data_IF_824871986546
#
_entry.id   IF_824871986546
#
_cell.length_a   1.000
_cell.length_b   1.000
_cell.length_c   1.000
_cell.angle_alpha   90.00
_cell.angle_beta   90.00
_cell.angle_gamma   90.00
#
_symmetry.space_group_name_H-M   'P 1'
#
loop_
_entity.id
_entity.type
_entity.pdbx_description
1 polymer ?
#
# COMPACT_ATOMS: atom_id res chain seq x y z
N UNK A 1 13.45 53.73 -46.39
CA UNK A 1 12.42 52.66 -46.22
C UNK A 1 13.31 51.66 -45.14
N UNK A 2 12.61 51.54 -43.56
CA UNK A 2 13.23 50.68 -42.97
C UNK A 2 11.79 50.34 -42.25
N UNK A 3 11.94 48.73 -41.93
CA UNK A 3 10.98 47.89 -41.54
C UNK A 3 11.77 46.29 -41.54
N UNK A 4 12.95 45.76 -41.14
CA UNK A 4 13.37 44.57 -40.76
C UNK A 4 12.54 43.89 -39.85
N UNK A 5 11.91 42.74 -39.37
CA UNK A 5 10.85 42.44 -38.12
C UNK A 5 11.31 40.56 -38.30
N UNK A 6 12.30 40.01 -38.38
CA UNK A 6 12.71 38.57 -38.10
C UNK A 6 12.50 38.58 -36.43
N UNK A 7 11.44 38.35 -35.45
CA UNK A 7 11.59 38.77 -34.13
C UNK A 7 11.90 36.84 -34.28
N UNK A 8 12.55 37.27 -32.61
CA UNK A 8 13.05 35.18 -32.39
C UNK A 8 12.55 34.37 -32.39
N UNK A 9 12.86 33.61 -33.49
CA UNK A 9 12.45 32.07 -33.64
C UNK A 9 12.41 31.58 -32.07
N UNK A 10 11.01 31.04 -31.85
CA UNK A 10 10.74 30.26 -30.66
C UNK A 10 11.59 28.99 -30.30
N UNK A 11 12.30 29.12 -29.46
CA UNK A 11 13.31 28.02 -28.87
C UNK A 11 12.23 26.55 -28.97
N UNK A 12 13.09 26.07 -29.93
CA UNK A 12 11.94 24.53 -29.75
C UNK A 12 12.30 23.82 -28.44
N UNK A 13 11.43 23.56 -27.80
CA UNK A 13 11.11 22.85 -26.63
C UNK A 13 10.75 21.40 -26.85
N UNK A 14 11.59 20.61 -25.91
CA UNK A 14 10.85 19.44 -25.78
C UNK A 14 9.76 19.53 -25.36
N UNK A 15 8.46 18.35 -26.04
CA UNK A 15 6.84 18.58 -26.09
C UNK A 15 7.21 17.21 -24.13
N UNK A 16 6.70 17.77 -23.00
CA UNK A 16 6.36 16.68 -22.45
C UNK A 16 5.42 15.68 -22.37
N UNK A 17 5.95 14.54 -22.68
CA UNK A 17 4.85 13.42 -22.86
C UNK A 17 4.06 13.37 -21.95
N UNK A 18 3.83 13.37 -20.91
CA UNK A 18 2.90 13.12 -19.58
C UNK A 18 2.62 14.20 -18.86
N UNK A 19 3.00 15.20 -19.29
CA UNK A 19 2.02 16.92 -18.90
C UNK A 19 0.94 16.72 -18.27
N UNK A 20 0.36 17.68 -17.30
CA UNK A 20 -0.80 18.07 -16.79
C UNK A 20 -1.68 18.19 -18.01
N UNK A 21 -3.44 18.11 -17.98
CA UNK A 21 -3.83 18.50 -19.43
C UNK A 21 -4.11 20.02 -18.86
N UNK A 22 -4.25 20.58 -17.97
CA UNK A 22 -4.20 22.15 -17.64
C UNK A 22 -2.41 22.78 -18.51
N UNK A 23 -1.49 22.02 -18.47
CA UNK A 23 -0.22 22.60 -18.93
C UNK A 23 -0.40 22.35 -20.10
N UNK A 24 -0.67 21.37 -20.72
CA UNK A 24 -1.21 21.03 -22.11
C UNK A 24 -1.95 21.93 -22.94
N UNK A 25 -3.04 22.27 -22.36
CA UNK A 25 -4.19 23.31 -22.67
C UNK A 25 -3.54 24.79 -23.36
N UNK A 26 -2.67 24.72 -22.16
CA UNK A 26 -1.84 26.76 -21.81
C UNK A 26 -0.72 26.73 -22.86
N UNK A 27 -0.80 25.19 -23.56
CA UNK A 27 0.71 25.11 -24.59
C UNK A 27 1.82 25.69 -23.60
N UNK A 28 1.89 25.55 -22.54
CA UNK A 28 3.11 25.56 -22.13
C UNK A 28 4.10 24.02 -21.70
N UNK A 29 5.46 24.15 -21.18
CA UNK A 29 5.96 22.96 -20.96
C UNK A 29 5.66 22.49 -19.78
N UNK A 30 5.11 21.64 -19.28
CA UNK A 30 4.67 20.97 -17.58
C UNK A 30 6.14 20.51 -17.00
N UNK A 31 6.04 20.63 -15.97
CA UNK A 31 7.32 20.02 -15.05
C UNK A 31 7.22 18.77 -14.57
N UNK A 32 5.98 17.96 -14.57
CA UNK A 32 5.85 16.92 -14.47
C UNK A 32 5.80 16.42 -12.69
N UNK A 33 5.56 18.01 -12.29
CA UNK A 33 5.72 17.29 -10.40
C UNK A 33 4.57 16.73 -10.14
N UNK A 34 4.00 15.66 -9.63
CA UNK A 34 3.13 15.16 -9.57
C UNK A 34 2.15 16.05 -8.49
N UNK A 35 0.54 15.93 -8.33
CA UNK A 35 -0.51 16.47 -7.17
C UNK A 35 -0.34 17.87 -8.05
N UNK A 36 0.31 18.72 -8.08
CA UNK A 36 0.17 20.12 -8.40
C UNK A 36 1.72 20.94 -9.24
N UNK A 37 2.03 20.73 -10.89
CA UNK A 37 2.85 21.06 -11.71
C UNK A 37 2.97 22.33 -11.26
N UNK A 38 4.41 23.03 -10.43
CA UNK A 38 4.89 24.06 -10.34
C UNK A 38 4.66 25.08 -11.39
N UNK A 39 4.48 25.08 -12.54
CA UNK A 39 3.66 26.20 -13.07
C UNK A 39 1.94 26.21 -13.09
N UNK A 40 1.08 24.81 -12.31
CA UNK A 40 0.01 25.46 -12.03
C UNK A 40 -0.06 26.03 -11.04
N UNK A 41 1.07 25.82 -10.19
CA UNK A 41 1.05 26.09 -8.57
C UNK A 41 1.12 27.71 -8.94
N UNK A 42 2.47 28.31 -9.62
CA UNK A 42 2.51 29.40 -10.09
C UNK A 42 1.71 30.70 -9.99
N UNK A 43 0.66 30.06 -11.30
CA UNK A 43 -0.38 30.55 -11.81
C UNK A 43 -1.91 30.56 -11.03
N UNK A 44 -1.69 29.95 -9.84
CA UNK A 44 -2.59 29.76 -9.10
C UNK A 44 -4.03 28.71 -9.93
N UNK A 45 -3.58 27.94 -10.79
CA UNK A 45 -4.39 27.23 -11.75
C UNK A 45 -4.52 25.93 -11.41
N UNK A 46 -5.86 25.24 -10.90
CA UNK A 46 -6.01 24.11 -10.99
C UNK A 46 -5.34 22.91 -11.94
N UNK A 47 -4.86 22.24 -11.13
CA UNK A 47 -3.79 21.23 -12.14
C UNK A 47 -5.22 19.82 -12.11
N UNK A 48 -4.83 19.38 -12.97
CA UNK A 48 -5.65 18.16 -13.28
C UNK A 48 -4.87 16.86 -12.54
N UNK A 49 -3.73 16.89 -12.47
CA UNK A 49 -3.19 16.00 -11.44
C UNK A 49 -3.82 16.08 -10.23
N UNK A 50 -4.13 16.89 -9.62
CA UNK A 50 -5.26 17.01 -8.83
C UNK A 50 -6.38 16.15 -8.68
N UNK A 51 -6.78 16.01 -9.83
CA UNK A 51 -8.15 15.06 -10.37
C UNK A 51 -7.72 14.13 -10.77
N UNK A 52 -6.76 13.61 -11.46
CA UNK A 52 -5.87 12.47 -11.72
C UNK A 52 -5.30 11.51 -11.05
N UNK A 53 -5.98 10.81 -10.50
CA UNK A 53 -6.54 9.27 -10.03
C UNK A 53 -7.88 8.28 -9.96
N UNK A 54 -8.11 8.65 -10.44
CA UNK A 54 -8.98 7.06 -11.46
C UNK A 54 -8.70 6.36 -12.20
N UNK A 55 -7.87 5.52 -12.16
CA UNK A 55 -7.17 4.64 -13.22
C UNK A 55 -8.63 3.79 -13.15
N UNK A 56 -8.90 2.91 -14.42
CA UNK A 56 -9.63 2.13 -14.54
C UNK A 56 -9.52 0.79 -13.66
N UNK A 57 -8.51 0.83 -12.79
CA UNK A 57 -8.01 -0.20 -11.56
C UNK A 57 -8.47 0.03 -10.56
N UNK A 58 -8.71 1.36 -10.33
CA UNK A 58 -8.81 1.98 -8.80
C UNK A 58 -10.10 1.86 -8.60
N UNK A 59 -10.29 0.09 -7.76
CA UNK A 59 -11.47 -0.69 -7.00
C UNK A 59 -11.80 -0.17 -5.96
N UNK A 60 -12.75 0.62 -5.15
CA UNK A 60 -12.97 0.51 -3.82
C UNK A 60 -13.69 -0.78 -3.54
N UNK A 61 -13.10 -0.85 -1.98
CA UNK A 61 -13.96 -1.49 -1.20
C UNK A 61 -15.69 -1.87 -1.42
N UNK A 62 -16.77 -2.31 -1.47
CA UNK A 62 -17.99 -2.36 -0.79
C UNK A 62 -18.18 -1.83 0.32
N UNK A 63 -19.10 -0.46 0.09
CA UNK A 63 -19.38 0.20 1.19
C UNK A 63 -19.56 -0.55 2.69
N UNK A 64 -19.91 -1.20 2.66
CA UNK A 64 -20.36 -1.96 4.02
C UNK A 64 -19.51 -2.66 4.85
N UNK A 65 -18.38 -2.77 4.28
CA UNK A 65 -16.99 -3.51 5.07
C UNK A 65 -16.50 -2.43 6.62
N UNK A 66 -16.61 -0.86 5.98
CA UNK A 66 -15.66 -0.24 6.59
C UNK A 66 -16.56 0.50 7.31
N UNK A 67 -16.78 0.62 8.93
CA UNK A 67 -17.51 1.59 9.77
C UNK A 67 -16.67 3.21 9.19
N UNK A 68 -18.12 4.24 8.64
CA UNK A 68 -17.49 5.54 8.29
C UNK A 68 -16.56 6.16 9.47
N UNK A 69 -15.80 7.00 9.67
CA UNK A 69 -14.85 7.45 10.71
C UNK A 69 -15.29 8.37 11.50
N UNK A 70 -16.40 8.86 10.66
CA UNK A 70 -17.09 9.52 11.44
C UNK A 70 -18.74 9.06 12.33
N UNK A 71 -18.52 8.24 12.65
CA UNK A 71 -19.25 7.29 13.98
C UNK A 71 -19.23 7.86 15.02
N UNK A 72 -20.57 8.08 15.69
CA UNK A 72 -20.57 8.18 17.39
C UNK A 72 -19.59 7.04 18.34
N UNK A 73 -19.47 6.02 17.64
CA UNK A 73 -18.96 5.41 19.01
C UNK A 73 -17.82 5.89 18.81
N UNK A 74 -16.89 6.39 17.72
CA UNK A 74 -15.52 6.28 17.40
C UNK A 74 -15.06 7.53 18.31
N UNK A 75 -15.94 8.62 17.97
CA UNK A 75 -15.92 9.94 18.98
C UNK A 75 -16.04 9.48 20.44
N UNK A 76 -16.97 9.05 20.78
CA UNK A 76 -16.93 8.90 22.11
C UNK A 76 -15.62 8.37 22.86
N UNK A 77 -15.33 7.41 21.86
CA UNK A 77 -13.61 6.70 22.44
C UNK A 77 -12.71 7.73 22.46
N UNK A 78 -12.46 8.80 21.38
CA UNK A 78 -11.73 9.74 21.64
C UNK A 78 -11.98 10.33 22.81
N UNK A 79 -13.23 10.90 22.98
CA UNK A 79 -13.09 11.83 24.33
C UNK A 79 -13.02 11.02 25.45
N UNK A 80 -13.30 9.67 25.74
CA UNK A 80 -12.74 8.81 27.04
C UNK A 80 -10.98 8.93 27.20
N UNK A 81 -10.53 9.04 25.85
CA UNK A 81 -9.11 8.70 25.30
C UNK A 81 -8.33 10.32 25.89
N UNK A 82 -9.50 11.29 25.41
CA UNK A 82 -8.68 12.45 26.28
C UNK A 82 -9.02 12.91 27.30
N UNK A 83 -9.98 12.48 28.14
CA UNK A 83 -10.16 12.58 29.47
C UNK A 83 -9.20 11.68 30.35
N UNK A 84 -9.24 10.34 30.24
CA UNK A 84 -8.00 9.63 30.66
C UNK A 84 -6.93 9.35 30.53
N UNK A 85 -6.56 10.28 29.26
CA UNK A 85 -5.27 9.93 28.80
C UNK A 85 -4.58 8.63 28.28
N UNK A 86 -5.79 7.15 28.56
CA UNK A 86 -4.74 6.16 28.66
C UNK A 86 -5.15 5.89 26.90
N UNK A 87 -4.16 5.18 26.26
CA UNK A 87 -4.51 4.20 25.43
C UNK A 87 -5.85 3.12 24.96
N UNK A 88 -6.33 3.22 24.11
CA UNK A 88 -7.78 2.17 24.07
C UNK A 88 -8.00 1.07 23.87
N UNK A 89 -6.84 0.44 23.69
CA UNK A 89 -6.31 -0.59 22.94
C UNK A 89 -4.45 -1.33 24.04
N UNK A 90 -4.86 -1.62 25.30
CA UNK A 90 -3.43 -1.92 25.63
C UNK A 90 -2.63 -3.53 25.21
N UNK A 91 -3.56 -4.15 24.83
CA UNK A 91 -3.23 -5.24 24.06
C UNK A 91 -1.91 -4.96 22.77
N UNK A 92 -2.35 -3.87 22.47
CA UNK A 92 -0.64 -3.49 21.26
C UNK A 92 0.30 -3.52 22.32
N UNK A 93 0.14 -3.44 23.52
CA UNK A 93 1.91 -2.92 24.43
C UNK A 93 2.09 -1.50 23.60
N UNK A 94 1.68 -0.95 23.12
CA UNK A 94 2.33 0.17 22.39
C UNK A 94 3.34 0.43 23.18
N UNK A 95 4.74 0.85 22.82
CA UNK A 95 6.06 0.94 24.02
C UNK A 95 6.04 2.42 24.47
N UNK A 96 5.64 3.15 23.36
CA UNK A 96 5.53 5.15 23.61
C UNK A 96 3.73 5.10 23.57
N UNK A 97 2.89 5.97 24.20
CA UNK A 97 1.78 6.24 23.81
C UNK A 97 1.96 7.77 23.42
N UNK A 98 1.33 8.48 22.10
CA UNK A 98 1.38 9.60 22.00
C UNK A 98 0.47 10.26 22.69
N UNK A 99 1.03 10.95 23.37
CA UNK A 99 -0.19 12.62 24.43
C UNK A 99 -0.89 12.62 23.37
N UNK A 100 -2.40 12.64 23.82
CA UNK A 100 -3.39 12.91 23.08
C UNK A 100 -3.37 14.88 22.77
N UNK A 101 -3.22 15.70 23.96
CA UNK A 101 -2.49 16.40 23.93
C UNK A 101 -1.75 17.00 23.00
N UNK A 102 -1.20 16.63 22.49
CA UNK A 102 0.11 17.13 21.33
C UNK A 102 -0.76 16.47 19.55
N UNK A 103 -1.52 16.23 19.82
CA UNK A 103 -2.49 16.04 18.61
C UNK A 103 -3.51 16.69 18.82
N UNK A 104 -3.87 17.15 17.11
CA UNK A 104 -5.45 17.71 16.29
C UNK A 104 -6.03 16.20 16.71
N UNK A 105 -7.52 16.75 16.76
CA UNK A 105 -8.80 15.88 16.67
C UNK A 105 -9.03 14.98 15.46
N UNK A 106 -8.20 15.29 14.66
CA UNK A 106 -8.05 14.52 13.01
C UNK A 106 -7.02 13.78 13.25
N UNK A 107 -5.89 13.85 13.18
CA UNK A 107 -4.67 13.26 13.90
C UNK A 107 -4.93 11.69 15.17
N UNK A 108 -5.55 12.42 15.91
CA UNK A 108 -6.37 11.16 16.80
C UNK A 108 -7.33 10.16 16.41
N UNK A 109 -8.19 10.66 15.59
CA UNK A 109 -9.03 10.15 14.75
C UNK A 109 -8.09 9.17 13.61
N UNK A 110 -6.84 9.27 12.74
CA UNK A 110 -5.94 8.54 12.22
C UNK A 110 -5.19 7.74 12.73
N UNK A 111 -4.75 8.18 14.13
CA UNK A 111 -4.00 7.08 15.25
C UNK A 111 -4.92 6.33 15.40
N UNK A 112 -6.34 6.35 15.81
CA UNK A 112 -7.45 5.43 16.19
C UNK A 112 -8.18 4.31 15.12
N UNK A 113 -7.99 5.25 13.81
CA UNK A 113 -8.28 4.03 12.80
C UNK A 113 -7.58 3.15 12.40
N UNK A 114 -6.03 2.96 12.53
CA UNK A 114 -5.10 2.58 12.03
C UNK A 114 -4.71 1.06 13.42
N UNK A 115 -4.92 2.10 14.99
CA UNK A 115 -4.91 0.77 15.82
C UNK A 115 -6.10 0.00 15.88
N UNK A 116 -7.35 0.39 15.18
CA UNK A 116 -8.37 -0.20 15.56
C UNK A 116 -7.68 -1.45 14.32
N UNK A 117 -7.48 -1.38 13.39
CA UNK A 117 -6.93 -2.51 12.10
C UNK A 117 -6.37 -3.08 12.84
N UNK A 118 -5.20 -2.78 13.73
CA UNK A 118 -4.20 -3.56 14.11
C UNK A 118 -4.67 -4.27 15.24
N UNK A 119 -5.34 -4.10 15.87
CA UNK A 119 -6.03 -4.82 17.53
C UNK A 119 -7.00 -6.09 16.76
N UNK A 120 -8.15 -5.82 15.55
CA UNK A 120 -9.11 -6.36 14.80
C UNK A 120 -8.40 -7.96 14.68
N UNK A 121 -6.65 -7.71 13.64
CA UNK A 121 -5.76 -8.54 13.23
C UNK A 121 -5.18 -9.19 14.21
N UNK A 122 -4.62 -8.40 15.38
CA UNK A 122 -4.06 -9.12 16.49
C UNK A 122 -5.54 -10.07 17.04
N UNK A 123 -6.18 -9.59 17.43
CA UNK A 123 -6.95 -10.42 17.87
C UNK A 123 -7.85 -11.62 17.69
N UNK A 124 -7.66 -11.36 15.96
CA UNK A 124 -7.75 -12.35 14.81
C UNK A 124 -6.54 -13.56 14.85
N UNK A 125 -5.75 -13.47 15.53
CA UNK A 125 -4.42 -14.08 14.97
C UNK A 125 -3.90 -14.14 13.34
N UNK A 126 -4.25 -12.77 13.23
CA UNK A 126 -3.88 -12.90 11.54
C UNK A 126 -3.07 -11.57 11.13
N UNK A 127 -2.42 -11.10 11.84
CA UNK A 127 -1.25 -9.79 12.08
C UNK A 127 -0.24 -10.45 11.52
N UNK A 128 0.13 -11.54 11.16
CA UNK A 128 1.63 -12.27 10.16
C UNK A 128 1.08 -13.04 9.08
N UNK A 129 -0.32 -12.56 8.63
CA UNK A 129 -1.03 -12.86 7.24
C UNK A 129 -0.97 -11.75 6.34
N UNK A 130 -0.31 -10.64 6.90
CA UNK A 130 -0.40 -9.22 6.46
C UNK A 130 0.89 -8.63 6.38
N UNK A 131 0.92 -7.80 5.70
CA UNK A 131 2.37 -6.71 4.93
C UNK A 131 2.96 -5.61 6.44
N UNK A 132 2.12 -5.24 6.95
CA UNK A 132 2.37 -3.87 8.00
C UNK A 132 1.90 -4.03 9.45
N UNK A 133 0.76 -4.98 9.83
CA UNK A 133 -0.15 -4.70 10.92
C UNK A 133 0.56 -4.96 12.32
N UNK A 134 1.69 -5.99 12.15
CA UNK A 134 2.40 -6.21 13.86
C UNK A 134 2.94 -5.20 14.47
N UNK A 135 3.79 -4.13 13.72
CA UNK A 135 4.92 -3.40 14.52
C UNK A 135 4.82 -1.83 14.15
N UNK A 136 3.76 -1.90 13.22
CA UNK A 136 3.62 0.10 12.68
C UNK A 136 3.17 0.99 13.94
N UNK A 137 2.53 0.75 15.08
CA UNK A 137 1.97 1.63 15.60
C UNK A 137 3.30 1.58 16.85
N UNK A 138 3.96 0.83 16.74
CA UNK A 138 5.03 0.81 17.71
C UNK A 138 5.98 2.06 17.77
N UNK A 139 6.28 2.33 16.86
CA UNK A 139 7.21 2.93 16.27
C UNK A 139 7.36 4.08 15.92
N UNK A 140 5.80 4.79 15.06
CA UNK A 140 5.59 5.98 15.54
C UNK A 140 5.74 6.80 16.48
N UNK A 141 5.93 6.06 17.57
CA UNK A 141 5.80 7.21 18.70
C UNK A 141 6.77 7.70 19.44
N UNK A 142 8.21 7.23 19.24
CA UNK A 142 9.59 7.75 19.08
C UNK A 142 10.02 8.69 18.62
N UNK A 143 9.17 9.09 17.18
CA UNK A 143 9.59 9.72 16.42
C UNK A 143 8.93 10.64 15.49
N UNK A 144 8.57 12.24 15.53
CA UNK A 144 8.10 12.93 14.47
C UNK A 144 7.55 12.52 13.26
N UNK A 145 8.76 12.05 13.06
CA UNK A 145 8.73 12.03 11.28
C UNK A 145 8.06 10.94 11.01
N UNK A 146 8.41 9.81 12.07
CA UNK A 146 7.69 8.58 11.59
C UNK A 146 6.49 8.21 11.80
N UNK A 147 5.87 9.11 13.04
CA UNK A 147 4.33 9.77 13.40
C UNK A 147 3.87 10.59 12.00
N UNK A 148 4.04 11.17 11.73
CA UNK A 148 3.64 11.73 10.26
C UNK A 148 3.84 10.61 9.18
N UNK A 149 4.62 9.90 8.86
CA UNK A 149 4.55 8.73 7.72
C UNK A 149 3.28 7.89 8.55
N UNK A 150 2.85 7.30 9.58
CA UNK A 150 2.04 6.92 9.71
C UNK A 150 0.85 7.25 9.83
N UNK A 151 0.24 8.20 9.92
CA UNK A 151 -1.09 9.49 9.81
C UNK A 151 -1.08 9.17 8.48
N UNK A 152 0.07 9.86 7.29
CA UNK A 152 -0.43 9.78 6.25
C UNK A 152 -0.69 8.44 5.25
N UNK A 153 0.02 7.36 6.29
CA UNK A 153 -0.12 5.95 5.84
C UNK A 153 -1.88 5.46 6.05
N UNK A 154 -2.33 6.55 7.09
CA UNK A 154 -3.97 5.65 7.94
C UNK A 154 -4.59 7.14 7.20
N UNK A 155 -4.28 7.98 6.74
CA UNK A 155 -5.08 9.05 5.77
C UNK A 155 -5.31 8.80 4.34
N UNK A 156 -4.40 7.68 3.66
CA UNK A 156 -4.14 6.72 2.39
C UNK A 156 -4.99 6.08 2.24
N UNK A 157 -5.01 5.39 3.60
CA UNK A 157 -6.07 3.84 4.07
C UNK A 157 -7.54 4.41 3.99
N UNK A 158 -7.86 5.63 4.33
CA UNK A 158 -9.05 5.77 4.39
C UNK A 158 -9.12 6.68 3.39
N UNK A 159 -8.74 7.38 2.70
CA UNK A 159 -9.13 8.14 1.36
C UNK A 159 -9.33 6.74 0.40
N UNK A 160 -8.70 5.32 0.56
CA UNK A 160 -9.15 4.29 -0.43
C UNK A 160 -10.26 3.30 -0.47
N UNK A 161 -10.77 4.03 1.20
CA UNK A 161 -12.03 3.43 1.05
C UNK A 161 -12.99 4.23 1.17
N UNK A 162 -13.24 5.09 1.46
CA UNK A 162 -13.90 6.66 1.67
C UNK A 162 -13.28 7.81 0.99
N UNK A 163 -12.75 7.80 -0.40
CA UNK A 163 -12.55 8.91 -1.23
C UNK A 163 -12.75 10.33 -0.62
N UNK A 164 -12.12 11.36 -0.44
CA UNK A 164 -12.27 12.29 0.19
C UNK A 164 -10.99 13.25 -0.19
N UNK A 165 -11.25 14.57 -1.19
CA UNK A 165 -10.60 15.28 -1.48
C UNK A 165 -9.39 15.84 -0.33
N UNK A 166 -10.11 16.03 1.27
CA UNK A 166 -9.73 16.37 1.97
C UNK A 166 -8.65 15.31 3.10
N UNK A 167 -9.50 14.40 2.92
CA UNK A 167 -8.39 13.02 3.40
C UNK A 167 -7.21 13.00 2.64
N UNK A 168 -7.35 13.20 1.35
CA UNK A 168 -6.06 12.53 0.93
C UNK A 168 -5.16 14.11 0.84
N UNK A 169 -5.92 15.23 0.67
CA UNK A 169 -5.05 16.37 1.14
C UNK A 169 -4.36 16.55 2.67
N UNK A 170 -4.58 15.52 3.67
CA UNK A 170 -4.24 15.35 4.68
C UNK A 170 -3.01 14.45 4.82
N UNK A 171 -3.18 13.34 3.93
CA UNK A 171 -2.27 12.45 3.30
C UNK A 171 -0.95 13.15 2.66
N UNK A 172 -1.27 14.05 1.70
CA UNK A 172 -0.04 14.64 1.38
C UNK A 172 0.65 15.67 1.94
N UNK A 173 -0.19 16.05 3.43
CA UNK A 173 0.82 17.15 3.74
C UNK A 173 1.57 16.70 4.84
N UNK A 174 0.91 14.90 5.86
CA UNK A 174 1.62 14.69 6.50
C UNK A 174 3.21 13.53 5.59
N UNK A 175 2.55 13.09 4.67
CA UNK A 175 3.89 12.15 3.63
C UNK A 175 4.83 13.71 3.49
N UNK A 176 4.81 14.78 3.65
CA UNK A 176 5.54 15.67 3.18
C UNK A 176 6.28 16.14 4.00
N UNK A 177 5.57 16.19 5.19
CA UNK A 177 6.65 16.63 6.76
C UNK A 177 7.38 15.67 7.08
N UNK A 178 6.82 14.02 7.07
CA UNK A 178 7.64 12.59 7.30
C UNK A 178 8.86 12.53 5.95
N UNK A 179 8.86 12.86 5.32
CA UNK A 179 9.84 12.89 4.11
C UNK A 179 10.84 13.85 4.70
N UNK A 180 10.91 15.25 4.67
CA UNK A 180 11.57 16.06 5.46
C UNK A 180 11.91 15.74 6.40
N UNK A 181 11.40 15.55 7.13
CA UNK A 181 12.34 14.82 8.56
C UNK A 181 12.93 13.51 8.25
N UNK A 182 12.55 12.14 7.06
CA UNK A 182 13.39 11.40 6.95
C UNK A 182 14.66 11.81 6.15
N UNK A 183 14.45 12.97 5.21
CA UNK A 183 15.97 13.83 4.68
C UNK A 183 16.58 14.25 5.56
N UNK A 184 15.53 14.73 7.13
CA UNK A 184 16.76 15.53 7.82
C UNK A 184 17.93 14.12 8.96
N UNK A 185 16.96 13.46 9.28
CA UNK A 185 17.46 12.11 9.39
C UNK A 185 18.48 11.14 9.17
N UNK A 186 18.63 11.10 8.23
CA UNK A 186 19.47 10.31 7.25
C UNK A 186 20.86 11.44 6.81
N UNK A 187 20.92 12.44 7.18
CA UNK A 187 22.26 13.72 7.10
C UNK A 187 22.99 13.47 8.47
N UNK A 188 21.89 12.71 9.47
CA UNK A 188 22.66 12.53 10.94
C UNK A 188 22.36 11.11 10.90
N UNK A 189 22.43 9.86 9.89
CA UNK A 189 22.20 8.61 10.19
C UNK A 189 23.13 7.89 11.74
N UNK A 190 22.53 6.74 12.16
CA UNK A 190 23.35 6.23 13.04
C UNK A 190 22.28 5.02 13.47
N UNK A 191 23.28 4.14 14.53
CA UNK A 191 22.29 2.52 15.05
C UNK A 191 20.70 3.06 15.37
N UNK A 192 20.93 4.54 16.21
CA UNK A 192 19.92 4.62 17.45
C UNK A 192 18.30 5.02 16.64
N UNK A 193 18.85 5.41 15.08
CA UNK A 193 17.42 5.80 14.33
C UNK A 193 17.63 5.55 12.69
N UNK A 194 18.30 4.19 13.00
CA UNK A 194 18.14 3.41 11.88
C UNK A 194 16.54 2.98 11.62
N UNK A 195 16.25 2.13 12.67
CA UNK A 195 14.68 1.47 13.20
C UNK A 195 13.77 2.75 12.31
N UNK A 196 14.36 4.16 12.62
CA UNK A 196 13.18 5.07 12.71
C UNK A 196 13.16 5.63 11.16
N UNK A 197 13.97 6.02 10.85
CA UNK A 197 14.71 6.01 9.12
C UNK A 197 14.01 4.84 8.29
N UNK A 198 14.35 3.32 8.45
CA UNK A 198 13.70 2.29 7.45
C UNK A 198 12.34 2.30 8.28
N UNK A 199 11.12 2.37 9.21
CA UNK A 199 9.69 2.16 9.42
C UNK A 199 9.51 3.20 8.35
N UNK A 200 9.81 4.79 8.50
CA UNK A 200 9.34 6.24 7.76
C UNK A 200 9.50 5.65 6.26
N UNK A 201 10.62 5.13 5.94
CA UNK A 201 10.80 4.94 4.16
C UNK A 201 10.01 3.83 3.61
N UNK A 202 9.90 2.76 4.36
CA UNK A 202 8.42 1.65 4.15
C UNK A 202 7.33 1.86 4.47
N UNK A 203 6.59 3.00 5.01
CA UNK A 203 5.75 3.74 4.91
C UNK A 203 5.40 4.60 4.40
N UNK A 204 6.31 5.14 3.71
CA UNK A 204 5.73 6.29 2.29
C UNK A 204 6.19 5.59 1.22
N UNK A 205 6.77 4.48 1.05
CA UNK A 205 6.89 4.03 -0.51
C UNK A 205 5.68 3.07 -0.24
N UNK A 206 4.74 2.75 0.59
CA UNK A 206 3.66 1.90 0.50
C UNK A 206 2.70 3.53 0.31
N UNK A 207 3.25 4.55 0.46
CA UNK A 207 2.49 4.83 -0.16
C UNK A 207 2.54 6.18 -1.56
N UNK A 208 4.00 6.04 -1.93
CA UNK A 208 4.28 6.45 -3.10
C UNK A 208 3.60 6.21 -4.82
N UNK A 209 3.86 7.26 -5.17
CA UNK A 209 2.30 7.40 -6.38
C UNK A 209 3.69 7.60 -7.86
N UNK A 210 4.77 7.72 -7.80
CA UNK A 210 5.33 7.73 -8.59
C UNK A 210 6.71 6.67 -8.36
N UNK A 211 7.16 6.57 -10.01
CA UNK A 211 7.93 5.55 -9.83
C UNK A 211 9.70 6.20 -8.76
N UNK A 212 10.35 7.71 -9.23
CA UNK A 212 10.79 8.16 -8.96
C UNK A 212 11.21 7.85 -6.76
N UNK A 213 10.49 8.68 -6.62
CA UNK A 213 9.81 8.45 -5.18
C UNK A 213 9.83 7.21 -4.66
N UNK A 214 9.19 6.25 -5.10
CA UNK A 214 9.23 5.16 -5.16
C UNK A 214 10.37 3.86 -4.92
N UNK A 215 11.71 4.22 -6.08
CA UNK A 215 12.75 3.31 -6.19
C UNK A 215 13.61 3.88 -4.91
N UNK A 216 13.59 5.67 -4.89
CA UNK A 216 14.50 6.72 -4.07
C UNK A 216 14.44 5.57 -2.82
N UNK A 217 12.85 5.68 -2.15
CA UNK A 217 12.39 4.78 -0.64
C UNK A 217 13.01 3.34 -0.56
N UNK A 218 13.04 2.67 -1.71
CA UNK A 218 13.49 1.37 -1.81
C UNK A 218 15.05 1.23 -1.73
N UNK A 219 15.78 2.19 -2.68
CA UNK A 219 16.62 1.97 -2.35
C UNK A 219 17.21 2.33 -1.25
N UNK A 220 17.21 3.27 -0.64
CA UNK A 220 17.12 3.86 0.96
C UNK A 220 16.87 2.69 2.20
N UNK A 221 15.65 1.93 1.84
CA UNK A 221 16.00 0.78 2.82
C UNK A 221 16.60 -0.55 2.92
N UNK A 222 17.30 -0.55 1.65
CA UNK A 222 18.05 -1.60 1.32
C UNK A 222 19.56 -0.99 1.60
N UNK A 223 19.75 -0.23 1.53
CA UNK A 223 21.11 0.71 1.96
C UNK A 223 21.24 0.70 3.61
N UNK A 224 19.78 1.17 3.91
CA UNK A 224 20.06 0.56 5.53
C UNK A 224 19.89 -0.07 6.25
N UNK A 225 19.03 -1.51 5.84
CA UNK A 225 19.26 -2.32 5.58
C UNK A 225 20.46 -3.27 5.65
N UNK A 226 21.67 -3.27 5.05
CA UNK A 226 22.94 -3.84 4.98
C UNK A 226 23.34 -3.22 5.93
N UNK A 227 23.54 -1.99 6.28
CA UNK A 227 24.45 -1.32 7.43
C UNK A 227 24.22 -1.25 8.86
N UNK A 228 22.61 -2.38 8.96
CA UNK A 228 22.64 -2.71 10.99
C UNK A 228 21.99 -3.64 10.47
N UNK A 229 22.76 -4.85 11.55
CA UNK A 229 22.02 -6.00 11.52
C UNK A 229 21.14 -6.28 12.31
N UNK A 230 21.56 -5.65 13.88
CA UNK A 230 20.30 -5.79 14.77
C UNK A 230 19.01 -4.92 14.33
N UNK A 231 18.35 -5.02 13.84
CA UNK A 231 16.82 -4.01 13.52
C UNK A 231 16.00 -4.43 14.67
N UNK A 232 15.59 -4.10 15.24
CA UNK A 232 14.06 -4.11 16.21
C UNK A 232 12.97 -4.90 15.05
N UNK A 233 13.21 -4.11 13.97
CA UNK A 233 11.88 -4.26 12.78
C UNK A 233 12.90 -5.03 11.48
N UNK A 234 14.15 -5.87 11.76
CA UNK A 234 13.96 -6.80 10.40
C UNK A 234 12.85 -7.78 9.77
N UNK A 235 12.08 -8.18 11.13
CA UNK A 235 10.91 -8.52 10.48
C UNK A 235 10.02 -7.72 9.46
N UNK A 236 10.03 -6.40 9.74
CA UNK A 236 9.32 -5.43 8.60
C UNK A 236 10.27 -5.19 7.27
N UNK A 237 11.61 -5.88 7.23
CA UNK A 237 12.89 -5.38 6.24
C UNK A 237 12.02 -6.88 5.80
N UNK A 238 11.55 -8.15 5.50
CA UNK A 238 11.59 -8.94 4.94
C UNK A 238 11.18 -8.86 3.17
N UNK A 239 10.89 -7.12 3.12
CA UNK A 239 10.96 -6.75 1.75
C UNK A 239 12.58 -6.78 0.97
N UNK A 240 13.45 -6.91 1.98
CA UNK A 240 15.07 -7.79 1.68
C UNK A 240 15.37 -8.48 1.81
N UNK A 241 15.06 -9.36 2.13
CA UNK A 241 16.00 -10.63 2.16
C UNK A 241 15.41 -11.99 1.42
N UNK A 242 14.59 -11.86 0.17
CA UNK A 242 14.15 -12.38 -1.07
C UNK A 242 15.52 -12.59 -1.73
N UNK A 243 15.97 -13.66 -1.71
CA UNK A 243 17.17 -14.37 -2.93
C UNK A 243 15.99 -15.28 -3.98
N UNK A 244 16.20 -14.46 -4.91
CA UNK A 244 15.51 -15.76 -6.07
C UNK A 244 15.86 -17.03 -5.95
N UNK A 245 14.73 -18.15 -5.63
CA UNK A 245 15.00 -19.08 -5.53
C UNK A 245 16.38 -19.74 -6.95
N UNK A 246 16.92 -20.24 -6.85
CA UNK A 246 18.01 -20.71 -8.02
C UNK A 246 17.46 -21.71 -8.99
N UNK A 247 16.34 -22.48 -8.28
CA UNK A 247 15.29 -23.04 -9.02
C UNK A 247 14.87 -22.67 -9.90
N UNK A 248 14.93 -22.55 -11.21
CA UNK A 248 14.04 -22.14 -12.13
C UNK A 248 12.88 -23.14 -12.66
N UNK A 249 11.77 -23.31 -11.62
CA UNK A 249 10.42 -23.75 -12.13
C UNK A 249 10.00 -22.81 -13.34
N UNK A 250 9.93 -23.58 -14.43
CA UNK A 250 9.00 -22.79 -15.33
C UNK A 250 8.34 -21.94 -15.01
N UNK A 251 7.67 -20.33 -15.39
CA UNK A 251 6.74 -19.67 -14.71
C UNK A 251 5.55 -20.55 -15.93
N UNK A 252 4.48 -20.52 -14.39
CA UNK A 252 2.84 -21.02 -15.36
C UNK A 252 2.73 -20.74 -16.06
N UNK A 253 2.05 -21.06 -17.26
CA UNK A 253 1.54 -20.47 -18.46
C UNK A 253 0.60 -19.35 -18.31
N UNK A 254 0.72 -18.23 -19.13
CA UNK A 254 -0.72 -17.36 -18.74
C UNK A 254 -2.26 -18.47 -18.47
N UNK A 255 -2.51 -19.48 -19.34
CA UNK A 255 -3.35 -20.12 -19.31
C UNK A 255 -3.30 -21.00 -17.65
N UNK A 256 -2.53 -21.30 -17.15
CA UNK A 256 -2.53 -21.99 -16.19
C UNK A 256 -2.57 -21.01 -14.81
N UNK A 257 -2.26 -19.39 -14.84
CA UNK A 257 -2.49 -18.45 -14.30
C UNK A 257 -4.05 -18.52 -14.16
N UNK A 258 -4.33 -18.24 -15.12
CA UNK A 258 -5.74 -17.82 -15.54
C UNK A 258 -6.87 -18.93 -15.33
N UNK A 259 -6.99 -20.30 -15.04
CA UNK A 259 -7.15 -21.39 -14.41
C UNK A 259 -7.62 -21.35 -12.84
N UNK A 260 -5.80 -21.17 -12.18
CA UNK A 260 -6.17 -20.88 -10.82
C UNK A 260 -6.75 -19.90 -10.43
N UNK A 261 -6.74 -19.05 -11.07
CA UNK A 261 -7.64 -17.52 -10.58
C UNK A 261 -9.12 -17.95 -10.85
N UNK A 262 -9.51 -18.60 -11.84
CA UNK A 262 -11.22 -18.52 -11.81
C UNK A 262 -11.61 -20.02 -10.74
N UNK A 263 -11.12 -20.66 -10.59
CA UNK A 263 -11.58 -21.75 -9.48
C UNK A 263 -11.75 -21.53 -8.05
N UNK A 264 -11.69 -20.57 -7.57
CA UNK A 264 -12.03 -19.93 -5.92
C UNK A 264 -13.20 -19.33 -6.10
N UNK A 265 -14.00 -18.90 -7.38
CA UNK A 265 -15.25 -18.76 -7.51
C UNK A 265 -16.40 -19.52 -7.19
N UNK A 266 -16.03 -20.74 -7.57
CA UNK A 266 -16.96 -21.94 -7.26
C UNK A 266 -16.65 -21.54 -5.24
N UNK A 267 -16.29 -21.64 -4.66
CA UNK A 267 -16.44 -21.30 -2.90
C UNK A 267 -17.36 -20.55 -2.52
N UNK A 268 -16.51 -19.22 -3.25
CA UNK A 268 -16.96 -17.68 -1.97
C UNK A 268 -17.97 -17.16 -1.74
N UNK A 269 -18.29 -16.84 -1.08
CA UNK A 269 -19.98 -16.06 -0.90
C UNK A 269 -20.10 -14.84 -1.68
N UNK A 270 -21.16 -14.65 -2.02
CA UNK A 270 -21.24 -13.03 -2.75
C UNK A 270 -19.96 -12.08 -2.54
N UNK A 271 -20.02 -11.72 -1.19
CA UNK A 271 -18.97 -10.53 -1.19
C UNK A 271 -17.77 -10.54 -1.09
N UNK A 272 -17.13 -11.78 -0.79
CA UNK A 272 -15.53 -12.24 -1.47
C UNK A 272 -15.59 -12.55 -2.61
N UNK A 273 -16.43 -12.80 -3.27
CA UNK A 273 -16.54 -12.66 -4.66
C UNK A 273 -16.34 -11.87 -5.57
N UNK A 274 -16.57 -10.34 -5.00
CA UNK A 274 -16.11 -9.61 -5.45
C UNK A 274 -14.83 -9.44 -5.95
N UNK A 275 -13.76 -9.53 -4.95
CA UNK A 275 -12.19 -9.28 -5.30
C UNK A 275 -11.55 -10.25 -6.12
N UNK A 276 -12.34 -11.47 -6.55
CA UNK A 276 -11.52 -12.49 -7.28
C UNK A 276 -12.28 -11.68 -8.76
N UNK A 277 -13.30 -11.46 -8.71
CA UNK A 277 -13.75 -10.67 -9.79
C UNK A 277 -12.82 -9.91 -10.24
N UNK A 278 -12.86 -8.50 -9.53
CA UNK A 278 -11.58 -7.42 -9.53
C UNK A 278 -9.99 -7.99 -9.93
N UNK A 279 -10.01 -8.86 -9.36
CA UNK A 279 -8.53 -9.47 -9.71
C UNK A 279 -8.51 -10.13 -11.11
N UNK A 280 -9.25 -10.52 -11.65
CA UNK A 280 -9.72 -11.24 -13.18
C UNK A 280 -9.97 -10.56 -13.76
N UNK A 281 -10.50 -9.14 -13.67
CA UNK A 281 -10.95 -7.95 -14.52
C UNK A 281 -9.18 -7.13 -14.79
N UNK A 282 -8.71 -7.20 -13.80
CA UNK A 282 -7.52 -6.54 -13.66
C UNK A 282 -6.21 -7.31 -14.27
N UNK A 283 -6.18 -8.62 -14.16
CA UNK A 283 -5.17 -9.66 -14.73
C UNK A 283 -5.74 -9.69 -16.48
N UNK A 284 -6.72 -9.98 -16.87
CA UNK A 284 -7.49 -9.79 -18.19
C UNK A 284 -6.70 -7.85 -18.61
N UNK A 285 -7.05 -6.87 -17.67
CA UNK A 285 -6.48 -6.15 -18.40
C UNK A 285 -5.19 -5.91 -18.36
N UNK A 286 -4.03 -6.43 -17.41
CA UNK A 286 -2.79 -6.25 -17.58
C UNK A 286 -2.35 -7.18 -19.32
N UNK A 287 -2.94 -8.40 -19.71
CA UNK A 287 -2.98 -9.35 -20.73
C UNK A 287 -3.54 -8.31 -21.75
N UNK A 288 -4.39 -7.88 -22.09
CA UNK A 288 -4.33 -6.84 -22.67
C UNK A 288 -4.25 -5.49 -23.38
N UNK A 289 -3.25 -5.33 -22.25
CA UNK A 289 -2.57 -3.68 -22.70
C UNK A 289 -1.25 -3.89 -23.16
N UNK A 290 -0.44 -3.14 -23.72
CA UNK A 290 0.71 -3.25 -23.95
C UNK A 290 2.21 -3.35 -23.05
N UNK A 291 2.73 -3.89 -23.22
CA UNK A 291 3.65 -4.16 -22.48
C UNK A 291 4.69 -3.01 -22.07
N UNK A 292 4.32 -3.05 -20.47
CA UNK A 292 5.07 -1.92 -20.11
C UNK A 292 6.84 -2.06 -20.36
N UNK A 293 7.75 -1.23 -21.46
CA UNK A 293 9.55 -1.45 -21.30
C UNK A 293 9.77 -0.61 -20.22
N UNK A 294 9.21 0.14 -19.71
CA UNK A 294 9.69 1.15 -18.97
C UNK A 294 9.88 0.79 -17.07
N UNK A 295 10.42 0.92 -16.09
CA UNK A 295 10.44 0.72 -14.66
C UNK A 295 8.94 1.58 -14.26
N UNK A 296 8.47 3.15 -14.40
CA UNK A 296 7.78 3.72 -14.50
C UNK A 296 6.81 3.34 -14.63
N UNK A 297 6.57 2.96 -16.70
CA UNK A 297 5.09 2.30 -16.76
C UNK A 297 4.83 0.92 -16.09
N UNK A 298 5.73 0.19 -15.69
CA UNK A 298 5.83 -1.23 -14.86
C UNK A 298 4.82 -0.86 -13.67
N UNK A 299 5.59 0.30 -12.97
CA UNK A 299 5.02 0.80 -11.52
C UNK A 299 3.56 1.63 -11.69
N UNK A 300 3.56 2.15 -12.91
CA UNK A 300 2.23 2.41 -13.12
C UNK A 300 1.09 1.49 -13.49
N UNK A 301 1.59 0.60 -14.32
CA UNK A 301 0.63 -0.85 -14.78
C UNK A 301 -0.21 -1.64 -13.19
N UNK A 302 1.03 -1.63 -12.38
CA UNK A 302 0.82 -2.32 -10.94
C UNK A 302 0.02 -1.55 -10.26
N UNK A 303 -0.15 0.12 -10.13
CA UNK A 303 -0.71 0.75 -9.11
C UNK A 303 -1.76 0.40 -8.12
N UNK A 304 -2.88 -0.89 -8.79
CA UNK A 304 -3.97 -0.88 -8.78
C UNK A 304 -3.68 -2.35 -7.58
N UNK A 305 -2.71 -3.32 -8.08
CA UNK A 305 -2.00 -4.41 -7.03
C UNK A 305 -1.63 -3.93 -6.01
N UNK A 306 -0.67 -3.03 -6.12
CA UNK A 306 -0.03 -1.82 -5.23
C UNK A 306 -1.11 -1.98 -3.67
N UNK A 307 -1.57 -1.03 -4.03
CA UNK A 307 -2.58 -1.21 -3.31
C UNK A 307 -3.93 -1.94 -2.21
N UNK A 308 -3.94 -3.17 -3.53
CA UNK A 308 -4.84 -4.49 -3.11
C UNK A 308 -4.24 -5.01 -2.34
N UNK A 309 -2.86 -5.37 -2.53
CA UNK A 309 -1.88 -6.26 -1.38
C UNK A 309 -2.22 -5.74 -0.30
N UNK A 310 -1.78 -4.23 -0.15
CA UNK A 310 -1.80 -3.54 1.60
C UNK A 310 -2.90 -3.84 2.05
N UNK A 311 -3.98 -3.23 1.31
CA UNK A 311 -5.12 -3.26 2.56
C UNK A 311 -6.50 -3.94 2.52
N UNK A 312 -6.51 -4.64 1.38
CA UNK A 312 -7.69 -5.99 1.06
C UNK A 312 -7.15 -7.23 1.78
N UNK A 313 -6.02 -7.59 2.55
CA UNK A 313 -6.21 -8.62 3.54
C UNK A 313 -6.98 -7.64 5.27
N UNK A 314 -6.23 -6.35 5.18
CA UNK A 314 -6.40 -6.05 6.45
C UNK A 314 -8.10 -6.17 6.66
N UNK A 315 -8.34 -5.90 5.68
CA UNK A 315 -10.29 -5.43 5.40
C UNK A 315 -10.72 -6.71 5.80
N UNK A 316 -10.53 -7.95 4.77
CA UNK A 316 -10.53 -9.34 5.11
C UNK A 316 -10.64 -10.20 6.07
N UNK A 317 -9.42 -9.99 6.91
CA UNK A 317 -8.93 -10.85 7.96
C UNK A 317 -9.04 -10.05 9.23
N UNK A 318 -9.73 -8.78 8.66
CA UNK A 318 -9.85 -8.24 10.03
C UNK A 318 -11.62 -8.14 10.73
N UNK A 319 -12.38 -8.92 10.36
CA UNK A 319 -13.80 -9.01 10.59
C UNK A 319 -13.68 -9.91 11.83
N UNK A 320 -15.36 -9.70 12.47
CA UNK A 320 -15.16 -10.68 13.93
C UNK A 320 -14.98 -12.14 13.84
N UNK A 321 -15.57 -12.39 12.75
CA UNK A 321 -15.61 -14.20 12.22
C UNK A 321 -14.80 -13.97 11.07
N UNK A 322 -13.89 -14.72 11.07
CA UNK A 322 -12.57 -15.24 10.09
C UNK A 322 -13.65 -16.55 9.43
N UNK A 323 -13.65 -16.54 7.92
CA UNK A 323 -14.21 -17.92 7.57
C UNK A 323 -12.92 -18.17 6.41
N UNK A 324 -13.19 -18.89 5.79
CA UNK A 324 -12.14 -19.93 4.68
C UNK A 324 -12.07 -19.00 3.41
N UNK A 325 -13.04 -18.66 3.26
CA UNK A 325 -13.21 -17.69 2.05
C UNK A 325 -12.51 -16.84 1.84
N UNK A 326 -12.64 -15.98 3.19
CA UNK A 326 -12.27 -14.69 3.03
C UNK A 326 -9.88 -14.76 3.23
N UNK A 327 -9.79 -16.32 3.89
CA UNK A 327 -8.54 -16.42 3.78
C UNK A 327 -8.09 -17.16 2.51
N UNK A 328 -8.60 -17.80 1.62
CA UNK A 328 -8.53 -18.13 0.16
C UNK A 328 -8.54 -16.83 -0.66
N UNK A 329 -9.21 -15.55 -1.00
CA UNK A 329 -9.16 -14.72 -1.42
C UNK A 329 -8.03 -13.39 -0.62
N UNK A 330 -7.51 -13.69 0.01
CA UNK A 330 -6.12 -13.21 0.90
C UNK A 330 -4.78 -13.72 -0.03
N UNK A 331 -4.99 -14.89 -0.05
CA UNK A 331 -3.95 -16.33 -0.48
C UNK A 331 -4.23 -16.05 -2.09
N UNK A 332 -5.20 -16.19 -2.99
CA UNK A 332 -5.32 -15.79 -4.27
C UNK A 332 -4.88 -14.59 -4.45
N UNK A 333 -4.95 -13.46 -3.79
CA UNK A 333 -4.53 -12.52 -4.06
C UNK A 333 -2.83 -11.99 -3.92
N UNK A 334 -2.29 -12.28 -3.21
CA UNK A 334 -0.96 -12.52 -2.72
C UNK A 334 0.13 -13.80 -3.99
N UNK A 335 -0.82 -14.90 -4.46
CA UNK A 335 -0.20 -16.03 -5.43
C UNK A 335 -0.26 -15.06 -6.65
N UNK A 336 -1.20 -14.08 -6.61
CA UNK A 336 -1.19 -13.69 -8.35
C UNK A 336 -0.47 -12.61 -8.25
N UNK A 337 -0.10 -11.97 -7.01
CA UNK A 337 1.38 -11.16 -7.23
C UNK A 337 2.89 -11.62 -7.08
N UNK A 338 2.67 -12.99 -6.74
CA UNK A 338 4.22 -14.14 -6.95
C UNK A 338 3.43 -13.86 -8.64
N UNK A 339 2.59 -14.57 -9.23
CA UNK A 339 2.38 -15.05 -10.47
C UNK A 339 3.13 -13.93 -11.50
N UNK A 340 2.80 -12.77 -11.36
CA UNK A 340 2.93 -11.11 -11.74
C UNK A 340 4.64 -10.87 -11.81
N UNK A 341 4.73 -10.91 -11.28
CA UNK A 341 6.69 -10.80 -10.85
C UNK A 341 7.67 -10.37 -11.97
N UNK A 342 7.55 -11.75 -13.05
CA UNK A 342 8.40 -11.66 -13.88
C UNK A 342 7.96 -11.39 -14.39
N UNK A 343 7.02 -10.49 -14.61
CA UNK A 343 6.06 -9.95 -16.18
C UNK A 343 6.81 -8.30 -15.55
N UNK A 344 7.07 -8.16 -14.62
CA UNK A 344 7.07 -6.85 -14.38
C UNK A 344 9.24 -6.50 -13.41
N UNK A 345 9.88 -7.07 -14.00
CA UNK A 345 11.44 -7.30 -13.70
C UNK A 345 11.65 -6.04 -12.87
N UNK A 346 11.14 -4.53 -13.02
CA UNK A 346 11.73 -3.64 -11.81
C UNK A 346 11.21 -3.46 -10.73
N UNK A 347 10.10 -4.05 -10.66
CA UNK A 347 9.38 -4.19 -9.17
C UNK A 347 9.24 -5.31 -8.52
N UNK A 348 9.33 -6.44 -9.38
CA UNK A 348 8.65 -7.72 -9.24
C UNK A 348 9.52 -8.33 -7.79
N UNK A 349 10.90 -8.54 -7.95
CA UNK A 349 11.45 -8.96 -6.38
C UNK A 349 10.74 -8.15 -5.30
N UNK A 350 11.46 -6.84 -5.34
CA UNK A 350 11.33 -5.48 -4.17
C UNK A 350 9.97 -5.38 -3.67
N UNK A 351 8.71 -5.93 -4.61
CA UNK A 351 7.79 -5.38 -4.35
C UNK A 351 6.27 -7.04 -4.65
N UNK A 352 6.46 -7.46 -5.69
CA UNK A 352 5.32 -9.04 -5.76
C UNK A 352 6.11 -9.75 -4.76
N UNK A 353 7.36 -10.14 -4.74
CA UNK A 353 7.61 -11.22 -4.00
C UNK A 353 7.81 -10.93 -2.12
N UNK A 354 8.43 -10.12 -2.35
CA UNK A 354 9.28 -9.45 -0.46
C UNK A 354 7.37 -8.90 -0.08
N UNK A 355 6.80 -8.42 -0.76
CA UNK A 355 5.38 -8.46 -0.16
C UNK A 355 4.46 -9.39 0.70
N UNK A 356 4.60 -10.30 -0.72
CA UNK A 356 3.62 -11.51 -0.99
C UNK A 356 3.58 -12.89 -0.77
N UNK A 357 5.11 -13.11 -0.53
CA UNK A 357 5.60 -14.37 -0.51
C UNK A 357 5.69 -15.10 1.14
N UNK A 358 5.65 -13.98 2.33
CA UNK A 358 5.78 -14.41 3.74
C UNK A 358 4.28 -14.15 4.26
N UNK A 359 3.19 -13.58 4.10
CA UNK A 359 1.87 -13.42 4.32
C UNK A 359 1.22 -15.49 3.72
N UNK A 360 1.69 -15.23 2.49
CA UNK A 360 1.29 -16.64 1.89
C UNK A 360 1.57 -17.63 2.28
N UNK A 361 3.05 -17.84 2.53
CA UNK A 361 3.59 -19.11 3.36
C UNK A 361 2.99 -19.11 4.58
N UNK A 362 2.52 -18.40 5.50
CA UNK A 362 2.07 -18.25 6.46
C UNK A 362 0.81 -18.64 6.14
N UNK A 363 -0.34 -18.47 5.38
CA UNK A 363 -1.63 -18.91 5.18
C UNK A 363 -1.49 -20.33 4.78
N UNK A 364 -0.65 -20.68 4.02
CA UNK A 364 -0.66 -22.52 3.65
C UNK A 364 -0.55 -22.80 4.51
N UNK A 365 0.91 -22.82 5.66
CA UNK A 365 1.15 -23.28 6.50
C UNK A 365 -0.08 -23.50 7.88
N UNK A 366 -1.04 -22.40 8.27
CA UNK A 366 -2.21 -22.81 8.99
C UNK A 366 -3.44 -23.61 8.15
N UNK A 367 -3.30 -24.20 6.51
CA UNK A 367 -4.07 -24.47 5.74
C UNK A 367 -3.91 -25.82 5.79
N UNK A 368 -2.63 -26.41 5.91
CA UNK A 368 -2.08 -27.53 5.73
C UNK A 368 -2.78 -28.89 6.48
N UNK A 369 -3.03 -28.72 7.81
CA UNK A 369 -3.57 -29.52 8.52
C UNK A 369 -5.33 -29.25 8.22
N UNK A 370 -5.59 -28.71 7.63
CA UNK A 370 -7.60 -28.28 6.84
C UNK A 370 -7.20 -29.93 6.06
N UNK A 371 -6.11 -29.77 5.18
CA UNK A 371 -6.12 -30.57 3.80
C UNK A 371 -6.03 -32.36 3.72
N UNK A 372 -5.54 -32.45 5.70
CA UNK A 372 -5.23 -33.90 5.99
C UNK A 372 -5.88 -33.82 7.02
N UNK A 373 -6.83 -33.97 7.83
CA UNK A 373 -7.81 -34.33 8.97
C UNK A 373 -9.34 -34.23 8.22
N UNK A 374 -9.40 -35.25 8.37
CA UNK A 374 -11.17 -36.02 7.75
C UNK A 374 -12.67 -36.24 8.65
N UNK A 375 -11.21 -35.20 10.31
CA UNK A 375 -12.59 -34.87 11.14
C UNK A 375 -13.29 -33.33 10.42
N UNK A 376 -12.55 -32.36 10.23
CA UNK A 376 -12.98 -31.24 9.34
C UNK A 376 -13.95 -31.55 8.58
N UNK A 377 -15.10 -30.35 8.33
CA UNK A 377 -16.52 -30.59 7.92
C UNK A 377 -16.07 -30.38 6.07
N UNK A 378 -16.99 -30.91 5.30
CA UNK A 378 -16.52 -30.59 3.71
C UNK A 378 -16.43 -29.55 3.64
N UNK A 379 -16.66 -28.84 3.83
CA UNK A 379 -16.71 -27.22 3.13
C UNK A 379 -15.04 -26.90 3.77
N UNK A 380 -14.38 -27.50 4.85
CA UNK A 380 -12.64 -27.06 4.84
C UNK A 380 -12.26 -27.79 4.71
N UNK A 381 -12.33 -29.01 3.68
CA UNK A 381 -11.71 -30.02 2.77
C UNK A 381 -11.35 -29.37 1.57
N UNK A 382 -12.72 -28.96 1.01
CA UNK A 382 -13.23 -27.81 -0.24
C UNK A 382 -12.03 -26.48 -0.23
N UNK A 383 -12.01 -25.80 0.80
CA UNK A 383 -11.15 -24.32 0.93
C UNK A 383 -9.70 -24.92 0.70
N UNK A 384 -9.63 -26.30 1.60
CA UNK A 384 -7.31 -26.91 1.32
C UNK A 384 -7.82 -26.94 0.31
N UNK A 385 -8.48 -27.98 -0.75
CA UNK A 385 -8.07 -28.27 -2.10
C UNK A 385 -7.51 -27.09 -3.08
N UNK A 386 -8.60 -25.81 -2.84
CA UNK A 386 -8.20 -24.89 -3.40
C UNK A 386 -7.38 -24.24 -2.91
N UNK A 387 -6.51 -24.28 -2.29
CA UNK A 387 -5.37 -23.55 -1.80
C UNK A 387 -4.03 -24.33 -2.26
N UNK A 388 -4.11 -25.02 -3.26
CA UNK A 388 -2.85 -25.33 -3.96
C UNK A 388 -2.53 -24.45 -4.87
N UNK A 389 -1.21 -23.66 -4.70
CA UNK A 389 -0.60 -22.78 -5.71
C UNK A 389 0.85 -23.53 -5.97
N UNK A 390 1.12 -23.05 -6.87
CA UNK A 390 2.26 -24.10 -7.57
C UNK A 390 4.02 -23.54 -7.25
#
# INVERSE_FOLDING_TARGET
MAGQGAGPSRRSHTKSRTGCKTCKRRHIRCDETFLQCRNCTKYHVRCDYMDQRQSPTEVQPPRNHFPPPSLPAVEHKLDVRQQTGRFLYPELQISYQPRPQSHSRVELRLIQHISSISRSLLMNSTSHMTVWTSKVPNVATSYSYVMHALLAFSASHLAWISPSPHTRKIQIQHGGTALGGLHNALSSFSKFNADAILATSILLMTQANDWRTWSSLEACVRTVASAVHELVFADLINLSSYKPSEDSRPLPSMQERHSILTNPLLVTNNQEAHWIEQLLVYVSFLMGTQHAYTAAEQFDQLYGLRKWVIFVPCLLLGKPIIDGPSILVVAHLYATALSLEPLFPALGASFCAAISLPPLERIIQMTVPMQTDDQLGQHALEIGSLMHFP
#
